data_IF_170307069179
#
_entry.id   IF_170307069179
#
_cell.length_a   1.000
_cell.length_b   1.000
_cell.length_c   1.000
_cell.angle_alpha   90.00
_cell.angle_beta   90.00
_cell.angle_gamma   90.00
#
_symmetry.space_group_name_H-M   'P 1'
#
loop_
_entity.id
_entity.type
_entity.pdbx_description
1 polymer ?
#
# COMPACT_ATOMS: atom_id res chain seq x y z
N UNK A 1 -14.18 -8.36 -12.49
CA UNK A 1 -13.98 -6.90 -12.36
C UNK A 1 -13.94 -6.89 -10.96
N UNK A 2 -12.62 -5.89 -10.74
CA UNK A 2 -11.91 -5.24 -9.61
C UNK A 2 -11.62 -4.16 -9.35
N UNK A 3 -12.59 -3.35 -8.59
CA UNK A 3 -11.89 -2.00 -7.95
C UNK A 3 -10.87 -1.86 -7.32
N UNK A 4 -9.51 -1.59 -7.57
CA UNK A 4 -8.63 -1.06 -6.23
C UNK A 4 -8.57 0.18 -6.00
N UNK A 5 -8.26 0.41 -4.73
CA UNK A 5 -7.61 1.70 -4.53
C UNK A 5 -6.70 1.27 -3.06
N UNK A 6 -6.05 2.82 -2.91
CA UNK A 6 -5.04 3.32 -2.16
C UNK A 6 -5.00 4.38 -1.37
N UNK A 7 -5.21 4.83 -0.33
CA UNK A 7 -4.89 6.12 0.34
C UNK A 7 -3.60 5.93 1.35
N UNK A 8 -3.02 4.74 0.97
CA UNK A 8 -2.17 4.91 2.66
C UNK A 8 -0.65 5.58 2.51
N UNK A 9 -0.40 5.76 1.14
CA UNK A 9 1.08 6.80 0.83
C UNK A 9 0.64 8.29 0.65
N UNK A 10 1.50 8.73 -0.33
CA UNK A 10 1.54 9.86 -0.85
C UNK A 10 0.20 10.73 -1.90
N UNK A 11 -0.83 9.90 -2.15
CA UNK A 11 -1.49 9.98 -3.09
C UNK A 11 -2.96 9.37 -2.98
N UNK A 12 -4.10 9.79 -3.41
CA UNK A 12 -5.28 8.70 -3.19
C UNK A 12 -5.33 8.53 -4.93
N UNK A 13 -5.59 7.45 -5.08
CA UNK A 13 -5.85 6.20 -6.32
C UNK A 13 -6.67 5.55 -6.07
N UNK A 14 -7.66 4.95 -7.39
CA UNK A 14 -8.52 4.14 -7.59
C UNK A 14 -8.01 3.49 -9.51
N UNK A 15 -8.58 2.53 -9.34
CA UNK A 15 -8.38 1.58 -10.70
C UNK A 15 -9.33 0.48 -10.68
N UNK A 16 -9.80 0.61 -12.02
CA UNK A 16 -10.86 -0.83 -12.23
C UNK A 16 -10.43 -1.74 -13.27
N UNK A 17 -9.86 -2.84 -12.62
CA UNK A 17 -9.59 -3.75 -13.47
C UNK A 17 -10.23 -5.15 -13.73
N UNK A 18 -9.66 -5.68 -14.63
CA UNK A 18 -10.62 -6.94 -15.49
C UNK A 18 -9.69 -7.55 -15.92
N UNK A 19 -9.19 -9.19 -15.65
CA UNK A 19 -8.14 -10.24 -16.46
C UNK A 19 -6.62 -9.64 -16.55
N UNK A 20 -6.56 -8.31 -16.07
CA UNK A 20 -5.28 -7.68 -16.23
C UNK A 20 -5.01 -6.33 -16.66
N UNK A 21 -6.36 -5.84 -17.39
CA UNK A 21 -6.56 -4.97 -18.23
C UNK A 21 -7.05 -4.40 -17.10
N UNK A 22 -6.29 -3.16 -17.36
CA UNK A 22 -6.57 -1.83 -16.49
C UNK A 22 -7.87 -1.04 -17.68
N UNK A 23 -9.25 -0.77 -16.97
CA UNK A 23 -10.37 -0.11 -18.24
C UNK A 23 -9.81 1.60 -17.53
N UNK A 24 -9.81 1.77 -16.08
CA UNK A 24 -9.44 3.24 -16.19
C UNK A 24 -8.75 3.47 -14.86
N UNK A 25 -7.71 3.90 -14.61
CA UNK A 25 -7.24 4.26 -13.19
C UNK A 25 -6.83 5.77 -12.85
N UNK A 26 -6.88 6.27 -12.12
CA UNK A 26 -6.72 7.28 -11.44
C UNK A 26 -5.28 7.78 -10.32
N UNK A 27 -4.28 8.27 -10.25
CA UNK A 27 -3.49 8.54 -9.14
C UNK A 27 -3.60 10.21 -9.32
N UNK A 28 -3.72 10.53 -7.78
CA UNK A 28 -3.86 12.14 -7.40
C UNK A 28 -2.63 12.07 -5.93
N UNK A 29 -1.49 12.99 -6.94
CA UNK A 29 -0.78 13.31 -5.61
C UNK A 29 -1.09 14.31 -3.74
N UNK A 30 -1.42 13.59 -2.96
CA UNK A 30 -2.31 14.11 -2.21
C UNK A 30 -1.34 14.06 -0.35
N UNK A 31 -1.73 14.97 0.07
CA UNK A 31 -1.28 14.96 1.37
C UNK A 31 -2.03 14.63 2.59
N UNK A 32 -3.08 15.30 1.98
CA UNK A 32 -4.07 15.38 3.06
C UNK A 32 -5.81 15.47 1.95
N UNK A 33 -6.72 15.39 2.80
CA UNK A 33 -8.53 15.62 2.19
C UNK A 33 -9.04 14.37 1.30
N UNK A 34 -7.95 12.96 1.85
CA UNK A 34 -8.37 12.01 1.54
C UNK A 34 -10.04 11.55 1.32
N UNK A 35 -10.67 11.69 2.63
CA UNK A 35 -11.56 11.89 3.28
C UNK A 35 -12.91 12.44 2.20
N UNK A 36 -12.52 13.19 1.77
CA UNK A 36 -13.22 14.39 0.86
C UNK A 36 -13.29 13.80 -0.86
N UNK A 37 -12.10 13.34 -1.05
CA UNK A 37 -11.75 13.07 -2.82
C UNK A 37 -11.56 12.04 -2.99
N UNK A 38 -11.62 10.24 -2.14
CA UNK A 38 -11.81 8.91 -2.54
C UNK A 38 -13.31 8.94 -3.39
N UNK A 39 -14.48 9.00 -2.37
CA UNK A 39 -15.52 8.97 -3.72
C UNK A 39 -15.59 9.55 -4.86
N UNK A 40 -15.67 10.54 -4.81
CA UNK A 40 -15.52 11.64 -5.85
C UNK A 40 -14.46 11.14 -6.63
N UNK A 41 -13.18 10.74 -6.42
CA UNK A 41 -12.04 9.68 -7.58
C UNK A 41 -12.53 8.19 -8.04
N UNK A 42 -13.12 7.88 -7.40
CA UNK A 42 -13.86 6.37 -7.60
C UNK A 42 -15.16 6.61 -8.23
N UNK A 43 -16.21 7.62 -8.58
CA UNK A 43 -16.77 7.87 -9.20
C UNK A 43 -16.75 8.10 -10.50
N UNK A 44 -15.46 9.04 -10.49
CA UNK A 44 -14.79 9.29 -11.99
C UNK A 44 -14.22 8.26 -12.70
N UNK A 45 -13.43 7.66 -11.75
CA UNK A 45 -12.93 6.10 -12.38
C UNK A 45 -14.18 5.01 -13.27
N UNK A 46 -14.93 4.80 -12.74
CA UNK A 46 -16.19 4.08 -13.08
C UNK A 46 -16.60 4.63 -13.75
N UNK A 47 -16.88 6.13 -13.66
CA UNK A 47 -17.52 6.88 -15.19
C UNK A 47 -16.40 6.86 -16.19
N UNK A 48 -15.10 6.47 -16.10
CA UNK A 48 -14.00 6.71 -17.28
C UNK A 48 -14.40 5.81 -17.90
N UNK A 49 -14.26 4.49 -17.12
CA UNK A 49 -14.46 2.93 -17.42
C UNK A 49 -15.54 2.57 -18.25
N UNK A 50 -16.54 3.29 -17.85
CA UNK A 50 -18.28 3.33 -18.76
C UNK A 50 -18.91 1.69 -17.73
N UNK A 51 -18.66 1.88 -16.46
CA UNK A 51 -18.36 0.23 -15.81
C UNK A 51 -19.66 0.71 -14.88
N UNK A 52 -20.50 -0.14 -14.89
CA UNK A 52 -21.32 0.30 -13.30
C UNK A 52 -21.12 -0.26 -12.00
N UNK A 53 -21.29 0.16 -10.94
CA UNK A 53 -20.94 -0.37 -9.73
C UNK A 53 -21.38 -1.79 -9.45
N UNK A 54 -22.16 -1.83 -10.03
CA UNK A 54 -23.23 -3.42 -9.94
C UNK A 54 -22.30 -4.35 -10.64
N UNK A 55 -21.58 -4.35 -11.67
CA UNK A 55 -20.41 -4.96 -12.29
C UNK A 55 -19.32 -5.30 -11.75
N UNK A 56 -18.90 -4.69 -10.44
CA UNK A 56 -17.87 -4.90 -9.60
C UNK A 56 -18.01 -6.80 -9.13
N UNK A 57 -16.81 -7.38 -8.83
CA UNK A 57 -17.10 -8.38 -8.03
C UNK A 57 -15.87 -8.41 -6.79
N UNK A 58 -15.47 -7.46 -6.35
CA UNK A 58 -14.53 -7.21 -5.76
C UNK A 58 -14.22 -5.99 -5.51
N UNK A 59 -13.36 -5.21 -4.25
CA UNK A 59 -13.42 -4.56 -3.89
C UNK A 59 -11.65 -4.60 -3.25
N UNK A 60 -10.15 -4.10 -3.66
CA UNK A 60 -8.83 -4.70 -3.12
C UNK A 60 -8.82 -3.06 -2.63
N UNK A 61 -8.58 -3.07 -1.58
CA UNK A 61 -7.61 -1.58 -0.65
C UNK A 61 -6.68 -2.30 -0.09
N UNK A 62 -5.70 -1.12 -0.03
CA UNK A 62 -4.26 -0.93 0.75
C UNK A 62 -4.38 -1.08 2.50
N UNK A 63 -3.74 -2.19 2.94
CA UNK A 63 -3.92 -2.00 4.61
C UNK A 63 -2.69 -1.61 4.69
N UNK A 64 -1.60 -0.78 4.79
CA UNK A 64 -0.73 -0.21 5.31
C UNK A 64 0.28 -1.03 5.60
N UNK A 65 1.48 -1.13 5.64
CA UNK A 65 1.72 0.04 6.36
C UNK A 65 1.97 1.53 5.58
N UNK A 66 1.68 2.67 6.35
CA UNK A 66 1.66 3.76 5.39
C UNK A 66 0.55 5.18 6.72
N UNK A 67 0.02 6.05 5.96
CA UNK A 67 -0.72 6.97 7.33
C UNK A 67 -1.71 6.51 7.57
N UNK A 68 -1.86 6.73 8.67
CA UNK A 68 -2.52 6.20 9.57
C UNK A 68 -4.23 6.80 9.31
N UNK A 69 -4.06 8.09 8.87
CA UNK A 69 -5.82 8.82 8.97
C UNK A 69 -5.86 8.09 6.85
N UNK A 70 -5.14 8.12 6.51
CA UNK A 70 -4.99 7.75 5.02
C UNK A 70 -5.66 6.10 4.71
N UNK A 71 -4.93 5.24 5.97
CA UNK A 71 -5.88 4.05 5.96
C UNK A 71 -6.68 3.46 6.40
N UNK A 72 -7.55 4.46 7.39
CA UNK A 72 -8.72 4.43 8.08
C UNK A 72 -9.62 4.83 6.78
N UNK A 73 -9.20 5.85 6.15
CA UNK A 73 -10.61 6.41 5.13
C UNK A 73 -10.28 5.53 4.00
N UNK A 74 -8.83 4.72 3.56
CA UNK A 74 -9.52 3.67 2.50
C UNK A 74 -10.47 2.31 3.00
N UNK A 75 -9.65 1.90 4.00
CA UNK A 75 -10.55 1.04 4.60
C UNK A 75 -12.19 0.93 5.01
N UNK A 76 -12.52 2.49 5.76
CA UNK A 76 -13.78 2.85 5.55
C UNK A 76 -14.75 2.81 4.43
N UNK A 77 -14.38 3.16 3.38
CA UNK A 77 -14.77 3.46 2.01
C UNK A 77 -14.77 2.08 1.29
N UNK A 78 -13.69 1.08 1.37
CA UNK A 78 -14.04 0.16 0.74
C UNK A 78 -14.84 -1.36 1.31
N UNK A 79 -14.72 -0.89 3.06
CA UNK A 79 -15.73 -1.73 3.87
C UNK A 79 -17.30 -1.30 3.65
N UNK A 80 -17.72 0.17 3.33
CA UNK A 80 -19.16 0.50 3.52
C UNK A 80 -19.61 0.41 1.92
N UNK A 81 -18.81 0.17 1.02
CA UNK A 81 -19.07 -0.12 -0.39
C UNK A 81 -19.33 -1.98 -0.69
N UNK A 82 -18.20 -2.26 -0.25
CA UNK A 82 -18.39 -3.75 -0.07
C UNK A 82 -19.64 -4.25 0.51
N UNK A 83 -20.34 -3.90 1.44
CA UNK A 83 -21.28 -3.83 2.43
C UNK A 83 -22.70 -3.17 1.48
N UNK A 84 -22.66 -2.47 1.07
CA UNK A 84 -23.40 -1.82 0.12
C UNK A 84 -23.82 -2.47 -1.50
N UNK A 85 -22.71 -3.38 -2.07
CA UNK A 85 -22.84 -3.99 -3.28
C UNK A 85 -22.98 -5.96 -2.92
N UNK A 86 -22.51 -6.07 -1.62
CA UNK A 86 -22.97 -7.01 -1.34
C UNK A 86 -21.54 -8.22 -1.76
N UNK A 87 -20.16 -7.71 -1.80
CA UNK A 87 -19.32 -8.07 -2.46
C UNK A 87 -18.07 -8.19 -1.47
N UNK A 88 -17.08 -8.72 -1.89
CA UNK A 88 -16.30 -9.15 -0.83
C UNK A 88 -15.15 -7.65 -1.02
N UNK A 89 -14.66 -7.05 0.20
CA UNK A 89 -13.21 -6.05 0.41
C UNK A 89 -12.40 -7.55 0.68
N UNK A 90 -10.72 -6.95 0.09
CA UNK A 90 -9.52 -7.86 0.12
C UNK A 90 -8.59 -6.83 0.49
N UNK A 91 -7.80 -7.20 1.24
CA UNK A 91 -6.69 -6.09 1.37
C UNK A 91 -5.36 -6.82 1.44
N UNK A 92 -4.82 -5.47 1.23
CA UNK A 92 -3.54 -5.72 0.21
C UNK A 92 -2.17 -4.92 1.01
N UNK A 93 -0.73 -5.45 1.21
CA UNK A 93 -0.28 -4.59 1.88
C UNK A 93 0.64 -3.49 1.01
N UNK A 94 0.92 -2.22 1.71
CA UNK A 94 1.11 -1.21 0.57
C UNK A 94 2.81 -1.74 0.08
N UNK A 95 3.46 -1.93 0.96
CA UNK A 95 5.24 -3.03 0.36
C UNK A 95 4.73 -4.15 0.00
N UNK A 96 3.87 -4.91 -0.69
CA UNK A 96 3.54 -5.62 -1.61
C UNK A 96 3.10 -5.38 -2.82
N UNK A 97 2.52 -4.06 -2.49
CA UNK A 97 1.76 -3.39 -3.58
C UNK A 97 3.09 -2.49 -4.88
N UNK A 98 4.13 -1.94 -4.26
CA UNK A 98 5.24 -1.23 -3.98
C UNK A 98 6.17 -2.79 -4.88
N UNK A 99 6.50 -3.81 -4.58
CA UNK A 99 7.22 -4.31 -5.17
C UNK A 99 6.77 -5.30 -6.03
N UNK A 100 5.35 -5.25 -6.44
CA UNK A 100 4.44 -6.34 -7.23
C UNK A 100 4.65 -6.05 -8.64
N UNK A 101 4.73 -4.83 -8.93
CA UNK A 101 5.31 -4.62 -10.48
C UNK A 101 6.84 -4.67 -10.76
N UNK A 102 7.78 -5.33 -10.19
CA UNK A 102 9.09 -5.62 -10.35
C UNK A 102 9.58 -6.95 -9.97
N UNK A 103 10.66 -7.42 -10.68
CA UNK A 103 11.00 -8.76 -10.94
C UNK A 103 12.18 -9.15 -10.10
N UNK A 104 13.24 -10.24 -9.73
CA UNK A 104 14.31 -10.27 -8.86
C UNK A 104 14.15 -10.03 -7.93
N UNK A 105 15.29 -9.74 -6.93
CA UNK A 105 15.04 -9.24 -5.45
C UNK A 105 14.83 -7.67 -4.63
N UNK A 106 13.46 -7.70 -4.62
CA UNK A 106 13.28 -6.54 -4.54
C UNK A 106 12.59 -6.34 -2.68
N UNK A 107 13.18 -5.22 -2.51
CA UNK A 107 12.66 -4.64 -1.20
C UNK A 107 12.24 -3.12 -1.14
N UNK A 108 10.81 -3.30 -0.61
CA UNK A 108 10.03 -2.70 -0.63
C UNK A 108 10.36 -1.60 0.66
N UNK A 109 10.61 -0.30 1.01
CA UNK A 109 10.85 0.58 1.75
C UNK A 109 10.37 1.96 1.50
N UNK A 110 9.87 1.83 3.15
CA UNK A 110 8.72 3.41 3.14
C UNK A 110 9.31 3.80 4.69
N UNK A 111 9.66 4.90 4.28
CA UNK A 111 10.00 6.16 5.42
C UNK A 111 9.00 5.85 6.77
N UNK A 112 9.51 5.46 7.74
CA UNK A 112 8.85 5.46 9.27
C UNK A 112 9.05 6.72 9.81
N UNK A 113 10.19 7.83 9.52
CA UNK A 113 10.10 8.71 10.37
C UNK A 113 11.25 8.26 11.39
N UNK A 114 11.78 8.82 12.26
CA UNK A 114 13.21 9.14 13.23
C UNK A 114 13.97 8.44 13.29
N UNK A 115 14.62 8.09 11.65
CA UNK A 115 15.71 6.65 11.56
C UNK A 115 14.95 5.23 11.78
N UNK A 116 14.02 5.32 11.64
CA UNK A 116 12.92 3.90 11.05
C UNK A 116 12.55 3.95 9.86
N UNK A 117 12.63 2.35 9.08
CA UNK A 117 12.14 2.03 7.85
C UNK A 117 10.85 1.36 8.13
N UNK A 118 9.47 0.95 7.57
CA UNK A 118 8.86 0.19 7.23
C UNK A 118 9.90 -1.17 5.97
N UNK A 119 10.12 -2.46 6.26
CA UNK A 119 10.87 -2.82 5.44
C UNK A 119 10.34 -4.56 4.74
N UNK A 120 10.02 -4.80 3.63
CA UNK A 120 10.03 -5.66 3.22
C UNK A 120 10.84 -6.48 2.44
N UNK A 121 11.09 -7.63 2.32
CA UNK A 121 11.76 -8.50 0.87
C UNK A 121 10.83 -8.67 0.44
N UNK A 122 11.04 -9.47 -0.90
CA UNK A 122 10.60 -9.73 -2.05
C UNK A 122 11.64 -10.80 -3.07
N UNK A 123 11.05 -11.97 -3.53
CA UNK A 123 11.87 -12.21 -4.84
C UNK A 123 10.95 -12.95 -5.67
N UNK A 124 10.80 -12.26 -7.09
CA UNK A 124 10.14 -12.77 -8.31
C UNK A 124 8.38 -12.48 -7.72
N UNK A 125 8.11 -11.43 -7.20
CA UNK A 125 6.94 -11.12 -6.55
C UNK A 125 6.08 -11.93 -5.30
N UNK A 126 7.54 -13.05 -4.68
CA UNK A 126 6.98 -13.20 -3.41
C UNK A 126 7.41 -13.22 -2.65
N UNK A 127 6.46 -12.76 -1.41
CA UNK A 127 6.91 -12.72 -0.12
C UNK A 127 8.34 -13.28 0.93
N UNK A 128 9.89 -13.15 0.82
CA UNK A 128 10.51 -13.89 1.49
C UNK A 128 10.83 -13.49 3.11
N UNK A 129 10.22 -11.92 3.18
CA UNK A 129 10.37 -11.64 5.06
C UNK A 129 8.98 -11.08 5.18
N UNK A 130 8.27 -11.21 5.98
CA UNK A 130 7.27 -10.74 6.84
C UNK A 130 7.54 -9.23 6.79
N UNK A 131 6.52 -8.26 6.74
CA UNK A 131 6.65 -6.83 6.67
C UNK A 131 7.31 -6.53 8.29
N UNK A 132 7.85 -5.14 8.86
CA UNK A 132 9.11 -4.89 9.43
C UNK A 132 9.22 -3.43 9.64
N UNK A 133 8.48 -3.00 10.93
CA UNK A 133 9.23 -1.46 11.24
C UNK A 133 10.69 -2.00 12.03
N UNK A 134 11.74 -1.41 11.19
CA UNK A 134 13.25 -1.53 11.88
C UNK A 134 14.18 0.24 12.12
N UNK A 135 15.29 0.07 12.80
CA UNK A 135 16.14 0.89 12.72
C UNK A 135 16.51 1.06 11.41
N UNK A 136 17.27 2.32 10.75
CA UNK A 136 17.96 1.89 9.79
C UNK A 136 19.21 0.91 9.57
N UNK A 137 19.96 1.33 10.70
CA UNK A 137 21.29 0.28 10.64
C UNK A 137 20.77 -1.53 10.67
N UNK A 138 19.53 -1.44 11.34
CA UNK A 138 19.26 -2.77 11.21
C UNK A 138 18.58 -3.17 9.96
N UNK A 139 18.15 -2.65 8.55
CA UNK A 139 17.72 -2.39 8.25
C UNK A 139 18.70 -2.70 7.01
N UNK A 140 20.11 -2.29 7.09
CA UNK A 140 21.20 -1.96 6.63
C UNK A 140 21.68 -3.48 6.76
N UNK A 141 21.46 -3.86 7.79
CA UNK A 141 21.86 -5.18 7.71
C UNK A 141 21.24 -6.20 7.20
N UNK A 142 20.36 -6.25 6.60
CA UNK A 142 19.21 -7.31 6.14
C UNK A 142 19.57 -7.02 4.40
N UNK A 143 19.60 -5.65 4.38
CA UNK A 143 20.27 -5.58 2.30
C UNK A 143 21.37 -5.96 2.27
N UNK A 144 22.51 -6.27 3.36
CA UNK A 144 23.48 -7.35 3.28
C UNK A 144 23.63 -8.89 3.10
N UNK A 145 22.87 -9.06 4.02
CA UNK A 145 22.32 -10.64 4.17
C UNK A 145 21.77 -11.18 2.68
N UNK A 146 20.54 -10.18 2.18
CA UNK A 146 19.66 -10.72 1.20
C UNK A 146 19.93 -9.95 -0.18
N UNK A 147 20.79 -8.97 -0.34
CA UNK A 147 21.44 -8.47 -1.98
C UNK A 147 20.38 -7.74 -2.21
N UNK A 148 19.41 -7.25 -2.42
CA UNK A 148 18.47 -6.85 -3.53
C UNK A 148 19.10 -6.29 -4.47
N UNK A 149 18.62 -6.95 -5.53
CA UNK A 149 18.55 -5.84 -7.04
C UNK A 149 18.06 -4.57 -6.74
N UNK A 150 16.51 -4.25 -6.36
CA UNK A 150 15.88 -3.14 -6.29
C UNK A 150 15.32 -2.62 -4.99
N UNK A 151 15.92 -1.41 -4.69
CA UNK A 151 15.34 -0.48 -3.63
C UNK A 151 13.83 0.32 -3.73
N UNK A 152 12.83 -0.11 -3.56
CA UNK A 152 11.44 0.82 -3.73
C UNK A 152 11.15 1.45 -2.84
N UNK A 153 10.27 2.69 -2.69
CA UNK A 153 9.43 3.05 -1.75
C UNK A 153 9.90 4.76 -1.72
N UNK A 154 9.47 5.15 -0.56
CA UNK A 154 10.11 6.63 -0.07
C UNK A 154 10.96 6.22 0.74
N UNK A 155 11.49 5.50 1.51
CA UNK A 155 12.38 4.94 2.39
C UNK A 155 13.60 4.66 1.56
N UNK A 156 13.56 4.44 0.29
CA UNK A 156 14.58 3.72 -0.32
C UNK A 156 16.11 4.78 -0.54
N UNK A 157 15.75 5.91 -0.82
CA UNK A 157 16.84 6.79 -0.80
C UNK A 157 17.90 6.23 0.56
N UNK A 158 16.76 5.99 1.94
CA UNK A 158 17.52 6.35 3.09
C UNK A 158 18.37 5.13 3.17
N UNK A 159 18.55 4.32 2.52
CA UNK A 159 19.15 2.51 2.33
C UNK A 159 20.76 2.58 0.75
N UNK A 160 20.07 3.58 -0.09
CA UNK A 160 20.94 3.70 -0.79
C UNK A 160 22.35 3.54 -0.88
N UNK A 161 23.20 3.81 -0.21
CA UNK A 161 24.38 3.89 0.32
C UNK A 161 24.73 2.82 0.70
N UNK A 162 24.18 2.15 1.54
CA UNK A 162 24.24 0.77 2.03
C UNK A 162 24.45 -0.84 0.99
N UNK A 163 23.63 -0.27 0.08
CA UNK A 163 23.64 -1.19 -0.98
C UNK A 163 24.27 -0.84 -2.43
N UNK A 164 25.27 0.22 -2.75
CA UNK A 164 25.16 0.92 -4.15
C UNK A 164 25.24 0.10 -5.19
N UNK A 165 25.01 -0.50 -5.28
CA UNK A 165 24.57 -1.88 -6.58
C UNK A 165 23.42 -2.13 -6.81
N UNK A 166 22.17 -1.96 -5.77
CA UNK A 166 21.09 -1.74 -5.96
C UNK A 166 20.39 -0.77 -6.68
N UNK A 167 19.56 -1.20 -7.42
CA UNK A 167 18.74 0.52 -8.13
C UNK A 167 17.87 0.91 -6.70
N UNK A 168 17.66 2.17 -7.32
CA UNK A 168 16.96 3.01 -5.97
C UNK A 168 15.73 3.53 -7.04
N UNK A 169 14.67 3.24 -6.71
CA UNK A 169 13.46 3.89 -7.36
C UNK A 169 12.49 4.53 -5.98
N UNK A 170 12.14 5.99 -5.97
CA UNK A 170 11.84 6.86 -5.08
C UNK A 170 10.37 6.72 -5.73
N UNK A 171 9.51 6.00 -5.41
CA UNK A 171 8.01 5.26 -5.71
C UNK A 171 6.99 5.84 -4.20
N UNK A 172 6.17 7.25 -4.13
CA UNK A 172 5.40 7.23 -3.30
C UNK A 172 4.21 7.24 -2.70
N UNK A 173 3.63 6.62 -3.99
CA UNK A 173 2.29 5.74 -4.15
C UNK A 173 2.31 4.32 -4.90
N UNK A 174 1.22 3.74 -4.04
CA UNK A 174 0.90 2.17 -4.68
C UNK A 174 0.60 2.29 -5.87
N UNK A 175 0.53 1.55 -6.82
CA UNK A 175 -0.20 1.29 -8.45
C UNK A 175 -1.43 0.73 -7.98
N UNK A 176 -2.14 1.59 -8.26
CA UNK A 176 -3.82 0.69 -7.98
C UNK A 176 -3.97 -0.13 -9.13
N UNK A 177 -3.02 -0.77 -10.02
CA UNK A 177 -3.48 -1.86 -10.87
C UNK A 177 -2.55 -3.01 -9.97
N UNK A 178 -1.45 -2.78 -9.66
CA UNK A 178 -0.56 -3.72 -8.60
C UNK A 178 -1.60 -3.91 -7.37
N UNK A 179 -2.20 -2.99 -7.14
CA UNK A 179 -3.17 -3.65 -6.15
C UNK A 179 -4.34 -4.58 -6.30
N UNK A 180 -4.84 -4.59 -7.10
CA UNK A 180 -5.90 -5.18 -7.78
C UNK A 180 -5.16 -6.92 -8.34
N UNK A 181 -3.97 -6.93 -8.69
CA UNK A 181 -3.45 -7.86 -9.26
C UNK A 181 -3.14 -8.60 -8.27
N UNK A 182 -2.69 -7.99 -6.74
CA UNK A 182 -2.42 -8.93 -5.75
C UNK A 182 -3.51 -9.44 -4.72
N UNK A 183 -5.24 -8.50 -4.91
CA UNK A 183 -6.09 -8.72 -4.02
C UNK A 183 -6.95 -9.76 -4.96
N UNK A 184 -6.62 -9.99 -6.50
CA UNK A 184 -7.18 -10.88 -8.03
C UNK A 184 -6.45 -12.59 -7.11
N UNK A 185 -5.47 -12.79 -6.78
CA UNK A 185 -4.63 -13.97 -6.04
C UNK A 185 -4.86 -14.52 -4.74
N UNK A 186 -6.26 -13.29 -4.13
CA UNK A 186 -6.14 -13.77 -2.86
C UNK A 186 -7.43 -14.18 -2.20
N UNK A 187 -7.55 -15.31 -1.20
CA UNK A 187 -8.87 -15.17 -0.42
C UNK A 187 -9.29 -13.71 -0.16
N UNK A 188 -10.85 -14.14 -0.23
CA UNK A 188 -11.88 -12.84 0.10
C UNK A 188 -11.75 -12.93 1.60
N UNK A 189 -10.68 -12.30 2.90
CA UNK A 189 -10.73 -12.09 3.84
C UNK A 189 -10.95 -10.62 3.98
N UNK A 190 -11.97 -10.31 5.02
CA UNK A 190 -12.29 -9.28 5.05
C UNK A 190 -11.05 -8.74 5.77
N UNK A 191 -10.81 -6.77 5.16
CA UNK A 191 -9.76 -6.18 5.30
C UNK A 191 -9.50 -6.10 6.62
N UNK A 192 -7.85 -6.02 7.48
CA UNK A 192 -7.42 -5.52 8.81
C UNK A 192 -6.38 -4.75 8.48
N UNK A 193 -6.25 -3.07 9.35
CA UNK A 193 -4.93 -2.28 9.35
C UNK A 193 -3.61 -3.61 9.73
N UNK A 194 -2.90 -2.98 8.92
CA UNK A 194 -1.62 -3.64 9.17
C UNK A 194 -0.88 -2.57 10.00
N UNK A 195 -0.87 -2.76 11.38
CA UNK A 195 -0.03 -1.30 12.12
C UNK A 195 1.32 -2.11 12.83
N UNK A 196 2.03 -2.03 11.70
CA UNK A 196 3.85 -2.14 12.44
C UNK A 196 4.40 -1.64 13.61
N UNK A 197 3.69 -0.33 13.76
CA UNK A 197 4.03 0.81 14.98
C UNK A 197 2.68 1.00 15.68
N UNK A 198 3.07 1.03 16.97
CA UNK A 198 1.85 2.10 17.54
C UNK A 198 1.89 3.14 17.36
N UNK A 199 0.47 3.46 17.14
CA UNK A 199 0.39 5.13 16.60
C UNK A 199 1.08 6.36 17.77
N UNK A 200 1.94 7.24 16.58
CA UNK A 200 2.91 8.41 17.64
C UNK A 200 2.07 9.03 18.06
N UNK A 201 0.64 8.97 18.48
CA UNK A 201 -0.56 10.04 19.26
C UNK A 201 -0.32 10.00 20.61
N UNK A 202 0.18 11.22 21.23
CA UNK A 202 0.35 11.64 23.23
C UNK A 202 -1.06 11.31 23.29
N UNK A 203 -1.79 10.68 24.59
CA UNK A 203 -3.04 11.01 25.00
C UNK A 203 -3.39 12.57 25.42
N UNK A 204 -4.16 12.86 25.34
CA UNK A 204 -4.17 14.59 26.02
C UNK A 204 -4.14 14.26 27.29
N UNK A 205 -3.03 15.28 28.22
CA UNK A 205 -2.13 14.98 29.08
C UNK A 205 -1.31 14.28 29.14
N UNK A 206 -0.41 13.78 28.21
CA UNK A 206 0.81 13.80 28.06
C UNK A 206 1.33 12.47 29.17
N UNK A 207 0.29 11.75 29.21
CA UNK A 207 0.61 10.20 29.60
C UNK A 207 1.34 8.62 28.71
N UNK A 208 2.38 8.83 28.75
CA UNK A 208 2.56 7.46 28.17
C UNK A 208 1.85 5.98 28.71
N UNK A 209 1.21 5.14 27.55
CA UNK A 209 1.34 3.38 27.91
C UNK A 209 2.00 2.98 28.85
N UNK A 210 1.84 2.29 29.87
CA UNK A 210 2.35 1.30 30.69
C UNK A 210 3.29 0.03 29.33
N UNK A 211 4.28 0.24 29.65
CA UNK A 211 5.51 -1.06 28.99
C UNK A 211 5.01 -2.54 29.69
#
# INVERSE_FOLDING_TARGET
MILAIDTCLFACSAAVVEDGVVHAARVEPMSRGHQERLAPLVAEVMAQAGIAFDRLDRIAVTVGPGSFTGLRVGLAFAKGLSAALGIPAVGVGSLEALAQPHNGRVFAVLDAKRGQVYLQAFADGVAVSAPDALPIETAAARLAELAPDLLVGTGAALLADMRPSARVMAIDHADPAAVAALAAARAPIPPRPLYLRAPDAKLPGGKSLPQ
#
